data_IF_057522847278
#
_entry.id   IF_057522847278
#
_cell.length_a   1.000
_cell.length_b   1.000
_cell.length_c   1.000
_cell.angle_alpha   90.00
_cell.angle_beta   90.00
_cell.angle_gamma   90.00
#
_symmetry.space_group_name_H-M   'P 1'
#
loop_
_entity.id
_entity.type
_entity.pdbx_description
1 polymer ?
#
# COMPACT_ATOMS: atom_id res chain seq x y z
N UNK A 1 -9.89 1.14 -4.86
CA UNK A 1 -8.76 0.15 -4.68
C UNK A 1 -9.21 -0.60 -3.64
N UNK A 2 -9.45 -2.13 -2.85
CA UNK A 2 -9.48 -2.06 -1.69
C UNK A 2 -8.20 -3.18 -1.16
N UNK A 3 -7.58 -3.33 -0.32
CA UNK A 3 -6.93 -4.49 -0.20
C UNK A 3 -6.85 -4.96 1.55
N UNK A 4 -7.03 -6.09 1.92
CA UNK A 4 -7.21 -6.93 3.20
C UNK A 4 -6.07 -7.42 3.45
N UNK A 5 -5.30 -6.83 4.43
CA UNK A 5 -3.90 -8.02 4.63
C UNK A 5 -4.27 -9.36 5.10
N UNK A 6 -5.00 -9.79 5.97
CA UNK A 6 -5.44 -10.76 6.33
C UNK A 6 -5.32 -11.12 8.01
N UNK A 7 -4.56 -11.07 8.45
CA UNK A 7 -3.94 -11.66 9.88
C UNK A 7 -2.92 -9.93 10.41
N UNK A 8 -2.45 -9.86 9.37
CA UNK A 8 -1.52 -9.03 9.85
C UNK A 8 -1.81 -7.69 9.94
N UNK A 9 -2.22 -7.17 11.61
CA UNK A 9 -3.08 -6.27 11.70
C UNK A 9 -1.68 -4.82 12.05
N UNK A 10 -0.46 -5.11 12.56
CA UNK A 10 0.51 -4.48 13.18
C UNK A 10 1.60 -3.33 12.42
N UNK A 11 1.45 -3.79 10.97
CA UNK A 11 2.29 -3.11 10.29
C UNK A 11 1.69 -2.33 8.78
N UNK A 12 2.25 -1.67 8.24
CA UNK A 12 1.18 -0.68 7.42
C UNK A 12 0.84 -1.76 5.82
N UNK A 13 0.07 -0.89 4.95
CA UNK A 13 -0.15 -1.54 3.54
C UNK A 13 0.59 -0.36 3.00
N UNK A 14 1.48 -0.71 1.79
CA UNK A 14 1.98 -0.23 0.84
C UNK A 14 1.30 -0.47 -0.27
N UNK A 15 0.99 0.71 -0.78
CA UNK A 15 0.95 0.89 -2.26
C UNK A 15 2.01 0.81 -3.68
N UNK A 16 2.01 -0.20 -4.40
CA UNK A 16 2.59 -0.03 -5.40
C UNK A 16 2.08 0.28 -6.95
N UNK A 17 2.69 1.11 -8.16
CA UNK A 17 2.21 1.19 -9.19
C UNK A 17 2.74 0.78 -10.25
N UNK A 18 2.13 0.09 -10.99
CA UNK A 18 3.38 -0.85 -11.97
C UNK A 18 2.63 -0.47 -13.47
N UNK A 19 3.53 0.02 -14.14
CA UNK A 19 3.06 0.11 -16.05
C UNK A 19 3.72 -1.49 -16.15
N UNK A 20 3.00 -1.81 -17.51
CA UNK A 20 3.67 -3.22 -18.05
C UNK A 20 5.20 -2.68 -18.46
N UNK A 21 6.05 -3.32 -18.29
CA UNK A 21 7.21 -3.34 -18.59
C UNK A 21 8.44 -2.86 -17.91
N UNK A 22 7.71 -2.18 -16.54
CA UNK A 22 8.49 -1.35 -15.99
C UNK A 22 8.24 -1.75 -14.48
N UNK A 23 9.68 -1.02 -14.23
CA UNK A 23 9.44 -1.60 -12.46
C UNK A 23 8.59 -0.97 -11.43
N UNK A 24 7.91 -1.68 -10.59
CA UNK A 24 6.97 -1.40 -9.39
C UNK A 24 7.34 0.13 -8.84
N UNK A 25 6.76 0.97 -8.75
CA UNK A 25 7.12 2.39 -8.32
C UNK A 25 6.16 2.42 -6.33
N UNK A 26 6.86 2.48 -5.70
CA UNK A 26 6.33 2.69 -4.26
C UNK A 26 5.21 4.27 -4.67
N UNK A 27 4.29 3.90 -4.03
CA UNK A 27 2.86 5.09 -4.09
C UNK A 27 2.70 5.92 -3.15
N UNK A 28 2.31 5.20 -1.95
CA UNK A 28 2.00 5.63 -0.94
C UNK A 28 1.50 4.22 0.31
N UNK A 29 2.14 4.42 1.41
CA UNK A 29 2.08 3.69 2.47
C UNK A 29 1.02 4.03 3.84
N UNK A 30 0.13 3.07 4.44
CA UNK A 30 -0.78 4.15 5.26
C UNK A 30 -0.82 2.65 6.50
N UNK A 31 -0.40 2.98 7.59
CA UNK A 31 -0.48 2.09 8.89
C UNK A 31 -1.54 2.86 9.31
N UNK A 32 -2.80 2.15 10.04
CA UNK A 32 -3.83 2.57 10.93
C UNK A 32 -3.76 3.79 12.27
N UNK A 33 -2.32 3.08 12.73
CA UNK A 33 -2.07 4.03 14.12
C UNK A 33 -1.20 5.22 13.21
N UNK A 34 -0.81 5.93 11.98
CA UNK A 34 -0.22 7.20 11.51
C UNK A 34 -1.31 8.02 11.56
N UNK A 35 -0.74 9.38 11.72
CA UNK A 35 -1.56 10.60 11.54
C UNK A 35 -1.89 10.85 9.92
N UNK A 36 -0.92 10.54 9.48
CA UNK A 36 -0.51 10.59 6.98
C UNK A 36 -0.28 9.48 7.04
N UNK A 37 -0.47 9.34 6.04
CA UNK A 37 -0.16 8.59 4.91
C UNK A 37 1.99 8.86 4.41
N UNK A 38 2.45 7.76 4.24
CA UNK A 38 3.61 8.26 3.90
C UNK A 38 4.12 8.12 2.08
N UNK A 39 4.64 9.18 1.63
CA UNK A 39 4.34 8.81 -0.05
C UNK A 39 5.65 8.67 -0.51
N UNK A 40 5.78 7.98 -1.70
CA UNK A 40 7.01 7.40 -2.23
C UNK A 40 7.36 8.80 -3.36
N UNK A 41 8.87 8.93 -4.04
CA UNK A 41 9.28 9.71 -4.50
C UNK A 41 8.27 10.54 -6.01
N UNK A 42 7.91 11.23 -6.33
CA UNK A 42 6.86 11.90 -7.46
C UNK A 42 5.24 11.60 -6.94
N UNK A 43 4.47 11.12 -5.55
CA UNK A 43 3.38 10.77 -5.49
C UNK A 43 3.08 11.96 -4.21
N UNK A 44 1.77 12.17 -4.26
CA UNK A 44 1.41 12.76 -2.87
C UNK A 44 -0.48 12.93 -2.89
N UNK A 45 -0.77 13.38 -2.16
CA UNK A 45 -2.40 13.74 -2.06
C UNK A 45 -2.40 15.08 -2.92
N UNK A 46 -3.92 15.16 -2.98
CA UNK A 46 -4.69 14.65 -3.13
C UNK A 46 -5.22 13.23 -3.83
N UNK A 47 -3.89 13.56 -5.01
CA UNK A 47 -4.17 12.65 -6.68
C UNK A 47 -4.20 11.15 -5.54
N UNK A 48 -3.07 10.73 -4.82
CA UNK A 48 -3.01 9.16 -4.37
C UNK A 48 -3.21 9.56 -2.65
N UNK A 49 -4.50 8.67 -2.52
CA UNK A 49 -4.86 8.77 -0.97
C UNK A 49 -5.51 7.61 -0.48
N UNK A 50 -4.24 7.25 0.41
CA UNK A 50 -4.40 5.82 1.25
C UNK A 50 -5.02 6.05 2.63
N UNK A 51 -6.61 5.29 2.25
CA UNK A 51 -7.07 5.08 3.89
C UNK A 51 -6.95 4.20 4.34
N UNK A 52 -8.08 3.64 6.01
CA UNK A 52 -8.01 2.11 6.52
C UNK A 52 -9.28 2.70 6.92
N UNK A 53 -10.20 1.16 7.12
CA UNK A 53 -11.58 0.92 7.18
C UNK A 53 -11.22 0.04 9.11
N UNK A 54 -10.10 -0.49 8.52
CA UNK A 54 -9.74 -1.78 9.92
C UNK A 54 -8.25 -1.63 9.79
N UNK A 55 -7.85 -2.32 11.29
CA UNK A 55 -6.43 -2.68 11.43
C UNK A 55 -5.92 -3.40 9.88
N UNK A 56 -6.83 -4.22 9.20
CA UNK A 56 -6.07 -4.80 8.08
C UNK A 56 -6.58 -4.88 7.15
N UNK A 57 -7.84 -3.80 6.85
CA UNK A 57 -8.40 -2.84 5.66
C UNK A 57 -8.18 -1.90 5.16
N UNK A 58 -7.27 -2.04 4.28
CA UNK A 58 -7.11 -0.37 4.06
C UNK A 58 -7.89 -0.42 2.26
N UNK A 59 -7.62 0.95 1.70
CA UNK A 59 -8.38 1.69 0.41
C UNK A 59 -7.15 2.66 -0.13
N UNK A 60 -7.38 2.25 -1.51
CA UNK A 60 -6.25 3.56 -2.14
C UNK A 60 -7.49 4.08 -2.74
N UNK A 61 -7.46 5.47 -3.16
CA UNK A 61 -8.33 6.33 -3.22
C UNK A 61 -7.41 7.01 -4.84
N UNK A 62 -7.83 7.03 -5.85
CA UNK A 62 -7.11 7.62 -7.18
C UNK A 62 -8.08 8.51 -7.42
N UNK A 63 -7.93 10.05 -6.71
CA UNK A 63 -8.41 11.09 -7.65
C UNK A 63 -8.15 11.97 -8.87
N UNK A 64 -9.46 12.07 -9.53
CA UNK A 64 -9.03 13.02 -10.69
C UNK A 64 -8.27 11.95 -11.69
N UNK A 65 -8.61 11.01 -12.03
CA UNK A 65 -8.17 9.78 -12.81
C UNK A 65 -7.75 10.24 -14.28
N UNK A 66 -6.60 9.90 -14.36
CA UNK A 66 -6.32 10.46 -16.30
C UNK A 66 -5.31 9.04 -16.66
N UNK A 67 -4.96 9.39 -18.15
CA UNK A 67 -4.59 8.10 -19.12
C UNK A 67 -3.17 7.51 -18.21
N UNK A 68 -2.51 8.58 -17.77
CA UNK A 68 -1.09 8.07 -17.13
C UNK A 68 -1.50 7.45 -15.94
N UNK A 69 -2.81 6.93 -14.76
CA UNK A 69 -3.01 6.55 -13.72
C UNK A 69 -3.14 4.86 -14.19
N UNK A 70 -3.39 4.27 -15.39
CA UNK A 70 -3.03 3.35 -16.13
C UNK A 70 -2.58 2.08 -16.14
N UNK A 71 -2.20 1.45 -14.76
CA UNK A 71 -0.99 0.74 -14.31
C UNK A 71 -1.49 -0.50 -13.80
N UNK A 72 -1.09 -1.56 -13.45
CA UNK A 72 -1.26 -2.53 -12.45
C UNK A 72 -0.68 -1.95 -10.88
N UNK A 73 -1.83 -2.26 -9.83
CA UNK A 73 -1.79 -1.35 -8.33
C UNK A 73 -1.32 -2.78 -7.56
N UNK A 74 -0.73 -2.94 -7.15
CA UNK A 74 -0.39 -3.99 -5.73
C UNK A 74 -0.66 -3.32 -4.55
N UNK A 75 -1.35 -3.93 -3.66
CA UNK A 75 -0.71 -3.89 -2.08
C UNK A 75 0.45 -4.90 -1.43
N UNK A 76 0.95 -4.52 -0.29
CA UNK A 76 1.51 -5.38 -0.09
C UNK A 76 1.67 -5.05 1.16
N UNK A 77 2.36 -6.01 2.28
CA UNK A 77 2.72 -5.50 3.89
C UNK A 77 3.72 -6.77 4.44
N UNK A 78 4.46 -6.79 5.31
CA UNK A 78 5.37 -7.61 5.59
C UNK A 78 4.88 -8.62 6.60
N UNK A 79 4.87 -9.41 5.85
CA UNK A 79 4.16 -10.79 6.31
C UNK A 79 5.18 -10.95 7.35
N UNK A 80 5.15 -11.03 9.10
CA UNK A 80 5.97 -11.60 10.08
C UNK A 80 5.54 -12.54 10.41
N UNK A 81 4.48 -13.55 9.96
CA UNK A 81 4.52 -14.50 10.87
C UNK A 81 5.52 -15.85 10.49
N UNK A 82 6.26 -15.63 9.57
CA UNK A 82 7.62 -16.64 9.15
C UNK A 82 8.05 -16.77 10.76
N UNK A 83 8.14 -16.57 11.58
CA UNK A 83 8.89 -16.69 12.74
C UNK A 83 9.02 -18.46 12.81
N UNK A 84 9.70 -18.79 11.74
CA UNK A 84 10.64 -19.80 12.60
C UNK A 84 11.69 -19.73 13.03
N UNK A 85 11.53 -20.26 14.54
CA UNK A 85 12.81 -20.65 15.66
C UNK A 85 13.52 -21.61 15.04
N UNK A 86 13.95 -21.49 14.09
CA UNK A 86 15.48 -22.80 14.30
C UNK A 86 16.04 -22.76 14.94
N UNK A 87 16.17 -23.46 16.27
CA UNK A 87 16.47 -23.77 17.13
C UNK A 87 17.57 -24.89 16.39
N UNK A 88 18.71 -24.73 15.99
CA UNK A 88 19.80 -25.02 15.91
C UNK A 88 20.38 -26.21 17.42
#
# INVERSE_FOLDING_TARGET
MDCNLGTVTNIAAHWYKQIPGRVPQYVVGMYHGWSAPHYGSGFSSPKFTSTHQSQTDYRLIISSVEEGDSAVYYCKTLDLSAKELVSQ
#
